data_IF_924057479315
#
_entry.id   IF_924057479315
#
_cell.length_a   1.000
_cell.length_b   1.000
_cell.length_c   1.000
_cell.angle_alpha   90.00
_cell.angle_beta   90.00
_cell.angle_gamma   90.00
#
_symmetry.space_group_name_H-M   'P 1'
#
loop_
_entity.id
_entity.type
_entity.pdbx_description
1 polymer ?
#
# COMPACT_ATOMS: atom_id res chain seq x y z
N UNK A 1 23.67 -2.89 -5.40
CA UNK A 1 22.91 -4.00 -5.35
C UNK A 1 22.75 -3.99 -3.87
N UNK A 2 21.53 -4.05 -3.83
CA UNK A 2 21.18 -3.46 -1.94
C UNK A 2 20.41 -5.31 -1.83
N UNK A 3 21.13 -6.21 -1.35
CA UNK A 3 21.30 -7.99 -0.98
C UNK A 3 19.89 -8.09 -0.48
N UNK A 4 19.59 -7.51 0.39
CA UNK A 4 18.32 -7.75 1.57
C UNK A 4 17.15 -7.12 0.81
N UNK A 5 16.97 -6.06 -0.29
CA UNK A 5 16.12 -5.33 -0.76
C UNK A 5 15.46 -6.68 -1.80
N UNK A 6 15.97 -6.90 -2.76
CA UNK A 6 16.39 -7.82 -3.93
C UNK A 6 15.75 -9.06 -3.46
N UNK A 7 15.58 -9.74 -2.48
CA UNK A 7 14.56 -10.74 -1.70
C UNK A 7 13.53 -10.51 -1.29
N UNK A 8 13.49 -9.16 -1.79
CA UNK A 8 12.02 -9.49 -1.54
C UNK A 8 11.06 -8.45 -2.88
N UNK A 9 11.62 -8.40 -3.81
CA UNK A 9 11.28 -7.67 -4.81
C UNK A 9 10.87 -8.88 -5.98
N UNK A 10 10.79 -10.01 -5.49
CA UNK A 10 10.90 -10.76 -6.56
C UNK A 10 10.39 -12.22 -5.13
N UNK A 11 8.52 -12.42 -5.32
CA UNK A 11 8.57 -13.16 -4.55
C UNK A 11 6.92 -13.85 -4.76
N UNK A 12 7.02 -14.83 -5.54
CA UNK A 12 5.37 -15.24 -5.64
C UNK A 12 4.87 -15.42 -5.03
N UNK A 13 3.34 -15.24 -4.87
CA UNK A 13 2.25 -15.15 -3.81
C UNK A 13 1.15 -15.43 -4.36
N UNK A 14 0.72 -17.16 -4.18
CA UNK A 14 -0.41 -17.55 -4.94
C UNK A 14 -1.58 -16.88 -5.10
N UNK A 15 -2.21 -16.30 -6.45
CA UNK A 15 -3.07 -15.93 -7.02
C UNK A 15 -3.47 -14.29 -6.78
N UNK A 16 -1.67 -13.75 -6.85
CA UNK A 16 -1.80 -12.66 -7.07
C UNK A 16 -1.88 -12.15 -8.63
N UNK A 17 -1.43 -12.85 -9.15
CA UNK A 17 -1.70 -12.56 -10.85
C UNK A 17 -2.40 -13.68 -11.32
N UNK A 18 -3.14 -13.19 -12.81
CA UNK A 18 -3.64 -13.99 -13.45
C UNK A 18 -2.73 -13.94 -15.03
N UNK A 19 -2.96 -15.31 -16.01
CA UNK A 19 -2.50 -15.47 -16.84
C UNK A 19 -3.23 -14.92 -18.31
N UNK A 20 -2.74 -14.49 -19.09
CA UNK A 20 -3.62 -14.66 -20.79
C UNK A 20 -3.44 -15.66 -21.12
N UNK A 21 -4.41 -16.16 -22.33
CA UNK A 21 -4.10 -17.67 -23.08
C UNK A 21 -2.80 -17.81 -24.13
N UNK A 22 -2.08 -16.21 -24.18
CA UNK A 22 -0.42 -16.13 -24.77
C UNK A 22 0.78 -16.56 -23.89
N UNK A 23 -0.03 -16.36 -22.35
CA UNK A 23 1.21 -16.70 -21.10
C UNK A 23 1.48 -15.34 -20.83
N UNK A 24 0.68 -14.68 -20.57
CA UNK A 24 1.42 -12.72 -20.66
C UNK A 24 0.58 -12.94 -19.20
N UNK A 25 1.19 -12.53 -18.29
CA UNK A 25 0.85 -12.47 -16.70
C UNK A 25 0.13 -10.90 -16.95
N UNK A 26 -0.77 -11.06 -15.81
CA UNK A 26 -1.69 -9.73 -15.64
C UNK A 26 -2.33 -9.50 -13.83
N UNK A 27 -2.10 -8.45 -13.49
CA UNK A 27 -2.31 -8.14 -11.95
C UNK A 27 -4.03 -8.39 -11.87
N UNK A 28 -4.04 -8.41 -10.92
CA UNK A 28 -5.47 -9.04 -10.55
C UNK A 28 -6.35 -7.86 -10.15
N UNK A 29 -8.07 -7.54 -10.07
CA UNK A 29 -8.75 -6.34 -10.27
C UNK A 29 -9.97 -6.71 -9.40
N UNK A 30 -10.02 -6.15 -8.19
CA UNK A 30 -11.44 -5.70 -7.66
C UNK A 30 -12.84 -5.53 -8.43
N UNK A 31 -12.77 -4.87 -9.94
CA UNK A 31 -13.22 -4.37 -10.45
C UNK A 31 -13.58 -6.03 -11.92
N UNK A 32 -13.09 -6.89 -12.20
CA UNK A 32 -12.39 -7.95 -12.92
C UNK A 32 -12.91 -9.08 -12.35
N UNK A 33 -12.47 -9.58 -10.91
CA UNK A 33 -12.74 -10.73 -10.72
C UNK A 33 -12.96 -10.86 -9.24
N UNK A 34 -12.70 -11.78 -8.91
CA UNK A 34 -12.85 -12.30 -6.84
C UNK A 34 -11.84 -12.64 -6.20
N UNK A 35 -10.29 -12.91 -7.13
CA UNK A 35 -9.61 -13.23 -6.45
C UNK A 35 -8.66 -12.43 -4.84
N UNK A 36 -8.99 -11.30 -5.43
CA UNK A 36 -8.68 -9.71 -4.10
C UNK A 36 -9.86 -10.12 -3.01
N UNK A 37 -11.37 -10.59 -3.23
CA UNK A 37 -11.81 -10.49 -2.48
C UNK A 37 -11.64 -12.08 -1.89
N UNK A 38 -11.31 -12.65 -2.09
CA UNK A 38 -11.16 -14.18 -1.50
C UNK A 38 -10.20 -14.10 -0.75
N UNK A 39 -9.04 -13.67 -1.18
CA UNK A 39 -7.33 -13.23 -0.76
C UNK A 39 -7.89 -12.48 0.73
N UNK A 40 -8.57 -11.28 1.03
CA UNK A 40 -8.92 -10.21 1.81
C UNK A 40 -9.61 -11.08 3.08
N UNK A 41 -10.53 -11.72 2.63
CA UNK A 41 -11.49 -12.84 3.52
C UNK A 41 -10.11 -14.27 4.47
N UNK A 42 -9.59 -14.70 3.83
CA UNK A 42 -8.51 -15.49 3.99
C UNK A 42 -7.74 -14.61 5.15
N UNK A 43 -7.16 -13.25 4.73
CA UNK A 43 -5.93 -12.49 5.68
C UNK A 43 -6.74 -11.95 7.10
N UNK A 44 -8.05 -11.33 6.49
CA UNK A 44 -8.94 -11.22 7.93
C UNK A 44 -9.39 -12.44 8.65
N UNK A 45 -9.11 -13.54 8.55
CA UNK A 45 -9.39 -14.46 9.39
C UNK A 45 -8.25 -15.58 10.27
N UNK A 46 -6.82 -14.86 9.63
CA UNK A 46 -5.97 -14.40 11.01
C UNK A 46 -6.05 -13.70 12.03
N UNK A 47 -4.70 -13.82 12.45
CA UNK A 47 -4.70 -13.03 13.92
C UNK A 47 -4.26 -12.00 13.96
N UNK A 48 -4.54 -10.95 14.76
CA UNK A 48 -4.07 -9.62 14.21
C UNK A 48 -2.62 -9.59 14.82
N UNK A 49 -1.94 -8.81 14.05
CA UNK A 49 -0.51 -8.56 14.24
C UNK A 49 -0.41 -6.74 15.20
N UNK A 50 0.61 -6.65 16.38
CA UNK A 50 0.13 -5.10 16.70
C UNK A 50 1.25 -4.61 16.18
N UNK A 51 0.67 -3.46 16.04
CA UNK A 51 0.61 -2.10 15.34
C UNK A 51 1.98 -1.60 15.72
N UNK A 52 3.09 -1.80 17.16
CA UNK A 52 4.08 -1.54 17.63
C UNK A 52 4.62 -2.54 16.57
N UNK A 53 4.22 -4.01 16.95
CA UNK A 53 5.72 -5.12 15.89
C UNK A 53 5.32 -5.01 14.69
N UNK A 54 4.66 -4.22 13.78
CA UNK A 54 5.24 -3.88 12.34
C UNK A 54 5.90 -2.61 12.41
N UNK A 55 5.23 -1.42 13.04
CA UNK A 55 6.38 -0.48 13.15
C UNK A 55 7.84 -0.34 13.77
N UNK A 56 8.22 -1.85 14.11
CA UNK A 56 9.52 -1.66 15.03
C UNK A 56 9.97 -2.44 13.53
N UNK A 57 9.35 -3.41 13.23
CA UNK A 57 10.11 -4.42 11.74
C UNK A 57 10.42 -3.44 10.78
N UNK A 58 9.00 -2.12 10.25
CA UNK A 58 9.84 -1.68 9.06
C UNK A 58 10.91 -0.63 9.39
N UNK A 59 10.92 -0.61 10.59
CA UNK A 59 12.18 0.67 11.12
C UNK A 59 13.31 -0.15 10.78
N UNK A 60 13.22 -1.23 11.54
CA UNK A 60 14.38 -2.20 11.65
C UNK A 60 14.92 -2.42 10.28
N UNK A 61 14.07 -2.73 9.23
CA UNK A 61 14.14 -3.12 7.86
C UNK A 61 14.62 -1.79 6.93
N UNK A 62 14.07 -0.68 7.07
CA UNK A 62 14.53 0.46 6.52
C UNK A 62 15.56 1.02 6.44
N UNK A 63 16.44 0.50 8.31
CA UNK A 63 17.80 0.82 8.82
C UNK A 63 18.56 0.04 7.70
N UNK A 64 18.26 -1.10 7.66
CA UNK A 64 19.01 -2.47 7.14
C UNK A 64 19.36 -1.90 5.71
N UNK A 65 18.27 -1.25 5.36
CA UNK A 65 18.45 -1.34 3.91
C UNK A 65 19.16 0.17 3.00
N UNK A 66 19.20 0.95 4.65
CA UNK A 66 20.08 2.29 4.63
C UNK A 66 19.32 3.27 3.87
N UNK A 67 18.08 3.43 4.56
CA UNK A 67 16.99 4.62 4.23
C UNK A 67 16.96 5.15 5.27
N UNK A 68 17.24 6.80 5.47
CA UNK A 68 16.72 7.77 6.35
C UNK A 68 15.38 7.82 6.46
N UNK A 69 14.87 7.45 7.38
CA UNK A 69 13.52 7.57 7.81
C UNK A 69 13.10 8.29 9.38
N UNK A 70 11.64 8.92 9.52
CA UNK A 70 11.00 8.97 10.89
C UNK A 70 11.55 8.42 12.08
N UNK A 71 11.54 8.34 13.66
CA UNK A 71 11.44 7.61 14.76
C UNK A 71 10.43 7.17 14.79
N UNK A 72 9.66 7.93 14.54
CA UNK A 72 8.03 8.57 14.79
C UNK A 72 7.21 8.23 14.05
N UNK A 73 6.62 7.20 13.67
CA UNK A 73 5.85 7.04 12.14
C UNK A 73 4.59 6.80 12.18
N UNK A 74 3.76 6.81 13.76
CA UNK A 74 2.73 7.49 13.60
C UNK A 74 2.38 8.98 13.59
N UNK A 75 1.44 9.39 12.43
CA UNK A 75 0.97 10.39 12.50
C UNK A 75 -0.64 10.68 12.51
N UNK A 76 -0.70 11.55 12.59
CA UNK A 76 -2.56 12.19 12.36
C UNK A 76 -2.78 12.23 10.80
N UNK A 77 -3.38 11.92 9.99
CA UNK A 77 -3.45 11.91 8.48
C UNK A 77 -4.13 13.41 7.94
N UNK A 78 -4.67 14.12 9.11
CA UNK A 78 -4.95 15.65 9.00
C UNK A 78 -4.28 16.59 8.71
N UNK A 79 -2.98 16.13 9.41
CA UNK A 79 -1.99 16.96 10.20
C UNK A 79 -0.69 16.42 9.02
N UNK A 80 -0.91 15.85 7.61
CA UNK A 80 0.50 16.17 6.69
C UNK A 80 0.17 17.03 6.49
N UNK A 81 1.94 17.44 6.28
CA UNK A 81 2.64 18.60 5.40
C UNK A 81 3.27 18.17 4.70
N UNK A 82 3.18 17.23 3.82
CA UNK A 82 3.76 16.38 2.64
C UNK A 82 5.38 17.41 2.66
N UNK A 83 5.00 18.47 2.03
CA UNK A 83 6.53 19.76 1.84
C UNK A 83 7.85 19.58 2.98
N UNK A 84 7.04 19.95 3.83
CA UNK A 84 7.73 19.85 5.81
C UNK A 84 8.81 18.65 5.17
N UNK A 85 7.88 17.30 5.19
CA UNK A 85 8.42 16.20 5.53
C UNK A 85 9.45 16.11 4.21
N UNK A 86 9.41 16.51 2.89
CA UNK A 86 10.57 16.70 2.09
C UNK A 86 11.19 17.55 2.12
N UNK A 87 11.39 18.12 2.84
CA UNK A 87 12.59 19.36 3.33
C UNK A 87 13.23 18.71 4.95
N UNK A 88 12.66 17.83 5.45
CA UNK A 88 13.15 17.63 6.79
C UNK A 88 13.86 16.03 6.63
N UNK A 89 13.39 15.55 5.56
CA UNK A 89 14.38 13.99 5.01
C UNK A 89 14.93 14.22 3.95
N UNK A 90 14.66 15.36 3.58
CA UNK A 90 15.71 15.57 1.85
C UNK A 90 15.27 14.76 0.87
N UNK A 91 13.87 15.00 0.72
CA UNK A 91 13.58 13.75 -0.13
C UNK A 91 13.54 14.42 -2.03
N UNK A 92 13.85 13.60 -2.82
CA UNK A 92 13.58 14.13 -4.10
C UNK A 92 12.24 14.49 -4.72
N UNK A 93 11.80 14.04 -4.10
CA UNK A 93 9.89 14.01 -4.44
C UNK A 93 9.30 14.09 -2.96
N UNK A 94 8.16 14.65 -3.12
CA UNK A 94 7.15 14.89 -1.43
C UNK A 94 6.39 13.46 -1.65
N UNK A 95 6.58 12.60 -3.09
CA UNK A 95 6.44 11.24 -2.96
C UNK A 95 6.92 10.07 -2.78
N UNK A 96 8.10 10.03 -1.84
CA UNK A 96 9.04 9.50 -1.67
C UNK A 96 8.98 9.19 -0.21
N UNK A 97 7.27 8.39 -0.26
CA UNK A 97 6.91 7.94 1.55
C UNK A 97 6.30 6.66 0.71
N UNK A 98 6.17 5.70 2.31
CA UNK A 98 5.91 4.70 2.16
C UNK A 98 4.72 4.51 3.35
N UNK A 99 3.55 4.47 3.19
CA UNK A 99 2.76 4.50 4.33
C UNK A 99 1.34 3.48 4.81
N UNK A 100 1.11 3.10 5.38
CA UNK A 100 0.32 2.21 6.15
C UNK A 100 -0.87 2.54 6.77
N UNK A 101 -2.00 1.79 6.43
CA UNK A 101 -3.45 2.68 6.99
C UNK A 101 -3.83 0.44 7.84
N UNK A 102 -4.57 0.78 8.40
CA UNK A 102 -5.54 0.32 9.45
C UNK A 102 -6.85 -0.09 8.92
N UNK A 103 -7.38 -1.15 9.34
CA UNK A 103 -8.88 -1.20 9.63
C UNK A 103 -9.04 -1.04 10.79
N UNK A 104 -10.30 -0.86 11.16
CA UNK A 104 -11.11 -0.48 12.25
C UNK A 104 -11.20 -1.93 13.79
N UNK A 105 -10.83 -3.22 12.48
CA UNK A 105 -10.36 -4.37 13.84
C UNK A 105 -9.17 -4.52 14.04
N UNK A 106 -7.88 -3.70 13.99
CA UNK A 106 -6.73 -3.66 14.25
C UNK A 106 -5.94 -4.28 12.98
N UNK A 107 -6.20 -4.77 11.79
CA UNK A 107 -5.80 -5.34 10.46
C UNK A 107 -5.48 -4.18 9.48
N UNK A 108 -3.99 -4.41 9.50
CA UNK A 108 -2.82 -4.31 8.18
C UNK A 108 -4.12 -4.13 7.09
N UNK A 109 -4.62 -3.10 6.37
CA UNK A 109 -5.19 -2.71 5.50
C UNK A 109 -4.56 -2.83 3.60
N UNK A 110 -3.49 -1.68 3.80
CA UNK A 110 -2.75 -1.87 2.68
C UNK A 110 -1.39 -1.26 3.16
N UNK A 111 -0.64 -1.24 2.41
CA UNK A 111 1.07 -1.08 2.30
C UNK A 111 0.83 -0.31 0.52
N UNK A 112 1.50 1.02 0.90
CA UNK A 112 1.06 1.94 -0.35
C UNK A 112 2.47 2.77 -0.42
N UNK A 113 2.41 3.83 -1.22
CA UNK A 113 3.16 4.96 -1.72
C UNK A 113 3.17 5.83 -2.08
N UNK A 114 4.11 7.14 -1.80
CA UNK A 114 3.13 8.58 -2.64
C UNK A 114 2.37 9.13 -1.53
N UNK A 115 2.13 10.75 -2.15
CA UNK A 115 1.25 11.31 -1.14
C UNK A 115 -0.27 11.42 -1.55
N UNK A 116 -1.00 10.73 -1.36
CA UNK A 116 -2.04 10.57 -1.91
C UNK A 116 -2.97 9.97 -0.75
N UNK A 117 -2.73 10.03 0.11
CA UNK A 117 -3.10 9.33 1.27
C UNK A 117 -4.63 9.53 1.51
N UNK A 118 -5.54 8.79 2.05
CA UNK A 118 -7.09 8.95 1.56
C UNK A 118 -7.97 7.61 2.32
N UNK A 119 -9.13 8.01 3.29
CA UNK A 119 -9.56 7.33 3.30
C UNK A 119 -11.17 7.08 2.70
N UNK A 120 -10.78 6.48 1.48
CA UNK A 120 -12.07 6.42 0.87
C UNK A 120 -13.01 5.23 0.89
N UNK A 121 -14.34 4.81 1.15
CA UNK A 121 -14.42 3.36 1.31
C UNK A 121 -16.13 3.96 0.50
N UNK A 122 -16.46 2.99 -0.58
CA UNK A 122 -18.17 2.99 -1.04
C UNK A 122 -18.87 2.96 -0.05
N UNK A 123 -19.84 3.23 -0.33
CA UNK A 123 -21.15 3.16 0.73
C UNK A 123 -21.98 2.01 0.24
N UNK A 124 -21.93 1.63 -1.29
CA UNK A 124 -22.42 0.14 -1.22
C UNK A 124 -21.91 -0.53 -2.20
N UNK A 125 -22.43 -2.00 -2.52
CA UNK A 125 -21.46 -2.31 -3.74
C UNK A 125 -21.77 -1.66 -5.29
N UNK A 126 -22.23 -1.51 -5.45
CA UNK A 126 -23.25 -0.67 -6.87
C UNK A 126 -22.13 0.12 -7.12
N UNK A 127 -21.25 0.74 -6.27
CA UNK A 127 -20.19 1.80 -6.34
C UNK A 127 -19.10 1.52 -6.98
N UNK A 128 -19.20 0.24 -6.72
CA UNK A 128 -17.13 -0.78 -6.85
C UNK A 128 -17.12 -0.19 -8.56
N UNK A 129 -17.74 -0.28 -8.89
CA UNK A 129 -17.48 0.22 -10.56
C UNK A 129 -18.11 1.68 -10.86
N UNK A 130 -18.14 2.79 -10.12
CA UNK A 130 -18.37 4.02 -10.01
C UNK A 130 -16.91 4.83 -10.91
N UNK A 131 -17.03 5.12 -12.11
CA UNK A 131 -16.02 6.14 -12.41
C UNK A 131 -16.53 8.08 -12.31
N UNK A 132 -15.35 8.49 -12.03
CA UNK A 132 -14.96 9.98 -11.74
C UNK A 132 -14.33 10.40 -13.17
N UNK A 133 -15.08 11.42 -14.04
CA UNK A 133 -13.97 12.40 -14.90
C UNK A 133 -13.08 13.22 -14.16
N UNK A 134 -11.88 12.99 -14.24
CA UNK A 134 -10.51 13.20 -13.76
C UNK A 134 -9.76 14.36 -14.75
N UNK A 135 -9.71 15.16 -15.23
CA UNK A 135 -8.38 15.80 -15.90
C UNK A 135 -7.00 15.66 -15.50
N UNK A 136 -6.75 15.12 -16.93
CA UNK A 136 -5.50 14.40 -16.78
C UNK A 136 -3.98 15.69 -17.52
N UNK A 137 -3.71 16.37 -16.29
CA UNK A 137 -2.83 17.64 -17.01
C UNK A 137 -1.22 17.15 -18.25
N UNK A 138 -1.07 16.15 -17.69
CA UNK A 138 0.05 15.46 -18.61
C UNK A 138 -0.24 15.43 -20.17
N UNK A 139 -1.69 14.72 -20.21
CA UNK A 139 -2.40 14.77 -21.65
C UNK A 139 -2.96 15.53 -21.79
N UNK A 140 -3.60 16.50 -20.97
CA UNK A 140 -3.95 17.61 -21.34
C UNK A 140 -5.90 17.24 -21.72
N UNK A 141 -6.17 16.27 -21.19
CA UNK A 141 -7.55 15.28 -21.36
C UNK A 141 -8.25 14.75 -20.49
N UNK A 142 -9.18 14.99 -20.54
CA UNK A 142 -10.02 14.33 -19.57
C UNK A 142 -10.21 12.34 -19.72
N UNK A 143 -9.86 11.79 -18.65
CA UNK A 143 -10.05 10.68 -19.04
C UNK A 143 -11.04 10.16 -17.27
N UNK A 144 -11.65 8.81 -17.48
CA UNK A 144 -12.21 8.29 -16.57
C UNK A 144 -11.44 7.32 -15.42
N UNK A 145 -11.48 7.80 -13.90
CA UNK A 145 -10.78 6.71 -13.46
C UNK A 145 -12.40 6.42 -12.20
N UNK A 146 -11.36 5.48 -11.81
CA UNK A 146 -12.11 4.58 -10.80
C UNK A 146 -12.33 5.51 -9.64
N UNK A 147 -13.30 6.04 -9.34
CA UNK A 147 -14.03 6.76 -7.93
C UNK A 147 -13.22 5.93 -6.32
N UNK A 148 -12.98 5.18 -6.47
CA UNK A 148 -13.01 4.13 -5.15
C UNK A 148 -11.48 3.35 -5.53
N UNK A 149 -10.84 3.19 -4.45
CA UNK A 149 -9.21 2.58 -4.58
C UNK A 149 -9.48 0.90 -4.45
N UNK A 150 -8.96 -0.06 -4.81
CA UNK A 150 -8.73 -1.16 -4.53
C UNK A 150 -9.20 -1.47 -2.97
N UNK A 151 -8.68 -1.00 -2.08
CA UNK A 151 -8.53 -1.20 -0.59
C UNK A 151 -10.01 -0.59 0.11
N UNK A 152 -10.05 0.50 -0.28
CA UNK A 152 -11.87 0.55 0.33
C UNK A 152 -12.78 -0.39 -0.15
N UNK A 153 -12.45 -0.40 -1.31
CA UNK A 153 -13.83 -1.87 -2.38
C UNK A 153 -13.49 -3.16 -0.98
N UNK A 154 -12.33 -3.31 -1.03
CA UNK A 154 -12.23 -4.67 -0.19
C UNK A 154 -12.47 -4.48 1.04
N UNK A 155 -12.05 -3.48 2.34
CA UNK A 155 -12.67 -2.81 3.79
C UNK A 155 -14.39 -2.84 3.47
N UNK A 156 -14.72 -2.63 2.75
CA UNK A 156 -16.37 -2.46 2.29
C UNK A 156 -16.56 -3.71 2.26
N UNK A 157 -16.39 -4.45 0.97
CA UNK A 157 -16.93 -6.05 1.16
C UNK A 157 -16.54 -6.86 2.53
N UNK A 158 -15.43 -6.55 3.10
CA UNK A 158 -15.49 -7.12 4.51
C UNK A 158 -16.68 -6.72 5.90
N UNK A 159 -17.33 -5.80 5.14
CA UNK A 159 -18.14 -4.96 6.66
C UNK A 159 -17.48 -4.52 7.50
N UNK A 160 -15.99 -4.23 7.13
CA UNK A 160 -14.99 -3.00 8.18
C UNK A 160 -14.70 -1.57 7.23
N UNK A 161 -14.41 -1.02 8.35
CA UNK A 161 -13.83 0.55 8.11
C UNK A 161 -12.54 0.62 8.52
N UNK A 162 -12.15 2.21 7.86
CA UNK A 162 -10.90 2.68 7.93
C UNK A 162 -10.88 2.67 9.73
N UNK A 163 -10.05 2.83 10.25
CA UNK A 163 -9.06 3.68 11.39
C UNK A 163 -7.87 4.60 10.90
N UNK A 164 -9.21 6.08 11.18
CA UNK A 164 -8.56 7.06 10.42
C UNK A 164 -8.22 8.01 11.93
N UNK A 165 -7.40 7.09 12.74
CA UNK A 165 -6.95 8.48 14.02
C UNK A 165 -5.63 8.55 13.75
N UNK A 166 -4.66 7.49 12.82
CA UNK A 166 -3.21 7.79 12.44
C UNK A 166 -3.29 6.84 11.56
N UNK A 167 -1.87 7.11 10.64
CA UNK A 167 -1.78 6.30 9.32
C UNK A 167 0.02 6.07 10.24
N UNK A 168 0.82 4.87 9.51
CA UNK A 168 2.38 4.74 9.79
C UNK A 168 2.88 5.17 8.43
N UNK A 169 3.60 6.75 8.66
CA UNK A 169 4.29 6.90 7.39
C UNK A 169 5.71 7.26 7.75
N UNK A 170 6.11 6.21 6.42
CA UNK A 170 7.58 6.29 5.81
C UNK A 170 8.23 7.50 5.32
N UNK A 171 9.06 8.61 5.36
CA UNK A 171 10.02 9.08 4.40
C UNK A 171 10.87 8.44 4.01
N UNK A 172 10.96 8.12 2.88
CA UNK A 172 12.09 7.66 2.30
C UNK A 172 13.43 8.38 1.91
N UNK A 173 14.16 9.11 3.05
CA UNK A 173 15.52 9.43 2.40
C UNK A 173 16.59 8.57 2.06
N UNK A 174 17.29 8.59 0.99
CA UNK A 174 18.25 8.25 0.42
C UNK A 174 17.74 6.93 -0.07
N UNK A 175 16.78 6.43 -1.04
CA UNK A 175 16.40 5.29 -1.96
C UNK A 175 17.56 4.92 -2.25
N UNK A 176 18.19 3.75 -2.45
CA UNK A 176 19.35 3.31 -2.85
C UNK A 176 19.28 3.23 -4.36
N UNK A 177 20.31 3.67 -4.92
CA UNK A 177 20.93 3.67 -6.21
C UNK A 177 20.24 2.82 -7.22
N UNK A 178 19.20 2.70 -8.05
CA UNK A 178 18.95 1.64 -8.82
C UNK A 178 17.15 0.93 -8.77
N UNK A 179 16.89 1.74 -7.56
CA UNK A 179 15.40 1.47 -6.88
C UNK A 179 14.88 2.94 -7.05
N UNK A 180 14.04 2.48 -6.92
CA UNK A 180 12.35 3.63 -6.56
C UNK A 180 11.43 3.82 -5.22
N UNK A 181 10.81 4.16 -5.22
CA UNK A 181 9.74 4.28 -4.09
C UNK A 181 8.71 3.02 -3.94
N UNK A 182 8.47 2.29 -5.30
CA UNK A 182 7.57 1.29 -5.67
C UNK A 182 8.28 0.39 -5.37
N UNK A 183 9.64 0.01 -5.37
CA UNK A 183 10.02 -1.26 -5.13
C UNK A 183 10.21 -1.27 -3.49
N UNK A 184 10.63 -0.50 -2.71
CA UNK A 184 10.16 -0.23 -1.34
C UNK A 184 9.43 -0.65 -0.62
N UNK A 185 8.07 0.17 -1.38
CA UNK A 185 6.87 -0.73 -0.94
C UNK A 185 6.21 -1.87 -1.10
N UNK A 186 7.22 -2.85 -2.85
CA UNK A 186 6.93 -4.29 -2.90
C UNK A 186 7.87 -4.87 -1.37
N UNK A 187 8.95 -4.26 -1.32
CA UNK A 187 9.38 -5.02 -0.58
C UNK A 187 8.66 -4.92 0.93
N UNK A 188 8.79 -3.91 1.49
CA UNK A 188 8.03 -3.76 2.81
C UNK A 188 6.52 -4.65 2.74
N UNK A 189 5.83 -4.86 1.66
CA UNK A 189 4.42 -5.41 1.61
C UNK A 189 5.23 -7.12 2.01
N UNK A 190 6.28 -7.27 0.97
CA UNK A 190 6.46 -8.35 0.87
C UNK A 190 7.50 -9.72 2.13
N UNK A 191 8.36 -8.36 2.70
CA UNK A 191 8.65 -8.79 4.06
C UNK A 191 7.71 -8.88 4.89
N UNK A 192 6.91 -8.18 5.04
CA UNK A 192 5.71 -8.29 6.30
C UNK A 192 4.99 -9.73 5.92
N UNK A 193 4.69 -9.60 4.75
CA UNK A 193 4.11 -11.00 4.53
C UNK A 193 4.23 -12.14 5.08
N UNK A 194 5.99 -12.58 4.15
CA UNK A 194 6.66 -13.19 4.69
C UNK A 194 6.78 -13.36 6.31
N UNK A 195 6.63 -12.38 7.54
CA UNK A 195 6.65 -12.29 8.64
C UNK A 195 5.33 -12.72 9.14
N UNK A 196 4.75 -13.11 8.23
CA UNK A 196 3.05 -13.78 8.82
C UNK A 196 2.63 -12.58 9.32
N UNK A 197 2.64 -11.29 8.42
CA UNK A 197 1.54 -10.15 8.97
C UNK A 197 0.09 -10.42 8.38
N UNK A 198 -1.07 -10.14 8.11
CA UNK A 198 -2.49 -10.20 7.30
C UNK A 198 -2.34 -9.21 7.14
N UNK A 199 -2.30 -8.87 5.64
CA UNK A 199 -2.63 -7.62 5.11
C UNK A 199 -4.21 -7.71 4.00
N UNK A 200 -5.06 -6.94 4.37
CA UNK A 200 -6.25 -6.70 4.21
C UNK A 200 -6.47 -6.99 1.88
N UNK A 201 -5.53 -5.99 1.75
CA UNK A 201 -5.31 -5.44 -0.03
C UNK A 201 -3.86 -6.12 -0.14
N UNK A 202 -3.24 -7.83 0.11
CA UNK A 202 -2.25 -8.14 -0.09
C UNK A 202 -1.42 -7.79 -1.30
N UNK A 203 -2.47 -7.71 -2.14
CA UNK A 203 -1.87 -7.67 -3.64
C UNK A 203 -1.15 -6.56 -4.41
N UNK A 204 -1.79 -5.47 -3.15
CA UNK A 204 -1.71 -4.19 -3.71
C UNK A 204 -0.16 -3.37 -4.26
N UNK A 205 0.83 -4.03 -3.13
CA UNK A 205 2.42 -3.42 -3.44
C UNK A 205 3.05 -4.73 -4.21
N UNK A 206 2.40 -5.43 -5.39
CA UNK A 206 2.74 -6.48 -6.10
C UNK A 206 3.11 -5.74 -7.63
N UNK A 207 2.38 -4.39 -7.85
CA UNK A 207 2.25 -3.79 -9.18
C UNK A 207 3.36 -2.89 -9.80
#
# INVERSE_FOLDING_TARGET
MNNLLEQYLVIDIDGAFGYKDNGEQYCQSVHYGESRFKEAERQNSKPVVAIEIIEEEILAFLEKVGIRTTKKPRIDPQKIDYREIQKEYSLNSEKDLVWLKFANNGHLGVVATSNDINFQIPKNKSEYNSKIRVYNEYEKRYRYEWEYNSAGIILHNLGLKWDESFVLLFPLGNIPNGYRRHDIEKAIGNFLYKKGVPILDLYSHLY
#
